data_IF_544254242312
#
_entry.id   IF_544254242312
#
_cell.length_a   1.000
_cell.length_b   1.000
_cell.length_c   1.000
_cell.angle_alpha   90.00
_cell.angle_beta   90.00
_cell.angle_gamma   90.00
#
_symmetry.space_group_name_H-M   'P 1'
#
loop_
_entity.id
_entity.type
_entity.pdbx_description
1 polymer ?
#
# COMPACT_ATOMS: atom_id res chain seq x y z
N UNK A 1 -13.62 -55.25 -11.23
CA UNK A 1 -12.65 -55.48 -10.16
C UNK A 1 -12.12 -54.53 -10.55
N UNK A 2 -10.73 -54.46 -11.70
CA UNK A 2 -10.16 -53.42 -12.24
C UNK A 2 -10.66 -51.51 -12.30
N UNK A 3 -12.46 -51.43 -12.36
CA UNK A 3 -12.57 -50.08 -12.46
C UNK A 3 -13.22 -49.43 -11.24
N UNK A 4 -12.60 -50.16 -10.20
CA UNK A 4 -13.40 -49.57 -8.25
C UNK A 4 -11.63 -49.08 -8.05
N UNK A 5 -10.37 -49.43 -8.62
CA UNK A 5 -9.18 -49.04 -7.96
C UNK A 5 -8.68 -47.64 -9.02
N UNK A 6 -9.01 -47.39 -10.43
CA UNK A 6 -9.25 -46.40 -10.79
C UNK A 6 -9.86 -45.33 -10.45
N UNK A 7 -10.96 -45.32 -10.14
CA UNK A 7 -12.45 -44.42 -9.45
C UNK A 7 -11.98 -44.26 -8.05
N UNK A 8 -10.75 -44.82 -7.08
CA UNK A 8 -10.45 -44.93 -6.16
C UNK A 8 -9.04 -43.63 -6.32
N UNK A 9 -8.62 -43.65 -7.08
CA UNK A 9 -6.99 -42.80 -7.38
C UNK A 9 -7.54 -41.19 -8.01
N UNK A 10 -8.31 -41.62 -8.97
CA UNK A 10 -9.32 -39.99 -9.17
C UNK A 10 -9.68 -39.21 -8.10
N UNK A 11 -10.60 -39.62 -7.01
CA UNK A 11 -11.03 -39.15 -6.35
C UNK A 11 -10.00 -38.20 -5.04
N UNK A 12 -8.42 -39.17 -5.09
CA UNK A 12 -7.38 -38.65 -4.20
C UNK A 12 -6.81 -37.68 -4.77
N UNK A 13 -7.14 -37.34 -6.27
CA UNK A 13 -6.31 -36.56 -7.28
C UNK A 13 -6.51 -35.48 -7.28
N UNK A 14 -8.27 -35.21 -6.77
CA UNK A 14 -8.96 -34.00 -6.91
C UNK A 14 -9.11 -33.19 -5.11
N UNK A 15 -8.59 -34.23 -4.31
CA UNK A 15 -8.63 -33.48 -2.83
C UNK A 15 -6.91 -32.79 -2.76
N UNK A 16 -6.14 -32.40 -3.38
CA UNK A 16 -4.90 -31.87 -3.41
C UNK A 16 -5.25 -30.61 -4.26
N UNK A 17 -6.27 -30.29 -5.06
CA UNK A 17 -6.34 -28.63 -5.51
C UNK A 17 -6.91 -27.57 -4.38
N UNK A 18 -7.23 -28.41 -3.64
CA UNK A 18 -8.01 -27.09 -2.47
C UNK A 18 -7.18 -26.09 -1.71
N UNK A 19 -6.00 -26.33 -1.39
CA UNK A 19 -5.09 -25.55 -0.92
C UNK A 19 -4.88 -24.72 -1.10
N UNK A 20 -5.89 -23.08 -1.53
CA UNK A 20 -5.20 -22.15 -1.57
C UNK A 20 -5.46 -21.46 -0.31
N UNK A 21 -4.33 -20.84 0.37
CA UNK A 21 -4.13 -20.47 1.28
C UNK A 21 -5.01 -18.95 1.80
N UNK A 22 -6.07 -18.99 2.50
CA UNK A 22 -6.93 -17.09 2.57
C UNK A 22 -5.61 -16.42 3.01
N UNK A 23 -5.83 -15.35 2.34
CA UNK A 23 -4.60 -14.51 2.89
C UNK A 23 -5.39 -12.45 2.30
N UNK A 24 -5.20 -11.81 3.50
CA UNK A 24 -5.15 -10.45 2.91
C UNK A 24 -4.03 -10.18 1.73
N UNK A 25 -4.38 -9.21 1.07
CA UNK A 25 -3.31 -8.82 -0.08
C UNK A 25 -3.54 -7.48 -0.83
N UNK A 26 -2.54 -6.69 -0.76
CA UNK A 26 -2.44 -4.98 -0.95
C UNK A 26 -1.65 -4.74 -1.76
N UNK A 27 -2.56 -4.42 -2.85
CA UNK A 27 -1.92 -3.67 -3.95
C UNK A 27 -2.25 -1.87 -3.96
N UNK A 28 -1.56 -1.35 -4.27
CA UNK A 28 -1.36 0.08 -4.27
C UNK A 28 -1.65 0.34 -5.85
N UNK A 29 -2.26 1.62 -6.69
CA UNK A 29 -2.52 2.11 -7.73
C UNK A 29 -1.24 2.79 -8.23
N UNK A 30 -0.01 3.04 -6.96
CA UNK A 30 0.87 3.56 -7.30
C UNK A 30 1.69 3.70 -6.01
N UNK A 31 3.60 3.74 -6.30
CA UNK A 31 4.38 3.55 -5.17
C UNK A 31 5.07 5.00 -5.18
N UNK A 32 4.71 5.74 -6.11
CA UNK A 32 5.54 6.97 -5.76
C UNK A 32 4.40 8.04 -5.91
N UNK A 33 4.29 9.34 -5.52
CA UNK A 33 3.87 9.80 -6.07
C UNK A 33 4.63 11.19 -6.26
N UNK A 34 4.72 12.07 -7.03
CA UNK A 34 5.34 13.34 -7.85
C UNK A 34 4.64 15.00 -7.45
N UNK A 35 4.46 15.58 -6.30
CA UNK A 35 4.13 16.24 -6.39
C UNK A 35 5.01 17.44 -7.80
N UNK A 36 5.47 17.51 -8.63
CA UNK A 36 6.24 18.27 -9.34
C UNK A 36 6.89 19.62 -8.46
N UNK A 37 7.18 20.79 -9.27
CA UNK A 37 7.79 21.94 -8.87
C UNK A 37 6.27 22.99 -8.28
N UNK A 38 7.17 23.02 -7.03
CA UNK A 38 5.89 23.98 -6.30
C UNK A 38 6.78 25.34 -5.25
N UNK A 39 6.49 26.29 -4.87
CA UNK A 39 6.78 27.95 -4.34
C UNK A 39 7.05 27.12 -2.74
N UNK A 40 8.31 27.59 -2.22
CA UNK A 40 8.05 27.61 -0.62
C UNK A 40 7.17 28.55 0.27
N UNK A 41 6.55 29.33 -0.30
CA UNK A 41 5.83 30.40 -0.39
C UNK A 41 4.08 29.36 -0.07
N UNK A 42 3.90 28.29 -0.55
CA UNK A 42 3.00 27.33 -0.66
C UNK A 42 3.54 25.94 0.15
N UNK A 43 4.07 25.86 1.14
CA UNK A 43 5.29 24.49 1.46
C UNK A 43 4.22 23.17 1.57
N UNK A 44 2.71 23.16 1.69
CA UNK A 44 2.19 22.11 2.29
C UNK A 44 1.46 21.66 0.67
N UNK A 45 1.86 20.03 0.44
CA UNK A 45 1.32 19.26 -0.63
C UNK A 45 0.79 18.06 0.13
N UNK A 46 -0.50 17.63 -0.37
CA UNK A 46 -0.94 16.88 -0.20
C UNK A 46 -0.89 15.51 -0.99
N UNK A 47 -0.64 14.25 -0.88
CA UNK A 47 -0.99 13.20 -1.99
C UNK A 47 -2.10 12.01 -1.68
N UNK A 48 -2.40 11.34 -2.24
CA UNK A 48 -3.04 9.77 -1.94
C UNK A 48 -2.75 8.89 -2.45
N UNK A 49 -2.50 7.65 -1.78
CA UNK A 49 -1.91 6.14 -2.42
C UNK A 49 -3.50 5.56 -2.22
N UNK A 50 -4.38 5.08 -3.14
CA UNK A 50 -5.43 4.68 -3.08
C UNK A 50 -4.67 2.67 -3.15
N UNK A 51 -5.42 2.13 -2.47
CA UNK A 51 -5.09 0.71 -2.78
C UNK A 51 -6.51 -0.30 -2.79
N UNK A 52 -5.96 -1.62 -2.93
CA UNK A 52 -7.23 -2.35 -2.89
C UNK A 52 -6.81 -3.99 -2.29
N UNK A 53 -7.43 -4.30 -1.96
CA UNK A 53 -7.70 -5.69 -1.19
C UNK A 53 -7.85 -6.72 -2.22
N UNK A 54 -6.80 -7.25 -2.95
CA UNK A 54 -7.09 -8.27 -3.93
C UNK A 54 -7.03 -9.49 -3.64
N UNK A 55 -7.13 -9.67 -2.14
CA UNK A 55 -6.89 -11.32 -1.37
C UNK A 55 -8.56 -11.51 -0.64
N UNK A 56 -8.60 -12.48 -0.28
CA UNK A 56 -9.40 -12.64 0.23
C UNK A 56 -10.31 -12.89 1.95
N UNK A 57 -8.97 -12.54 2.79
CA UNK A 57 -9.69 -11.74 3.86
C UNK A 57 -9.62 -10.16 4.04
N UNK A 58 -10.34 -9.58 5.16
CA UNK A 58 -10.10 -8.76 5.47
C UNK A 58 -8.69 -8.00 5.59
N UNK A 59 -8.02 -6.80 4.93
CA UNK A 59 -7.14 -6.15 4.85
C UNK A 59 -7.07 -5.21 6.07
N UNK A 60 -6.31 -5.32 6.84
CA UNK A 60 -5.76 -4.00 7.72
C UNK A 60 -4.54 -3.05 7.95
N UNK A 61 -4.95 -2.19 8.11
CA UNK A 61 -3.65 -1.27 8.33
C UNK A 61 -3.17 -1.29 8.82
N UNK A 62 -2.26 -1.83 10.01
CA UNK A 62 -1.34 -1.41 11.16
C UNK A 62 -0.66 -0.08 11.70
N UNK A 63 -0.14 0.34 10.81
CA UNK A 63 0.99 1.19 10.66
C UNK A 63 1.34 2.17 9.47
N UNK A 64 1.61 3.20 9.55
CA UNK A 64 2.07 4.01 8.50
C UNK A 64 3.27 4.77 9.10
N UNK A 65 4.35 4.93 8.53
CA UNK A 65 5.57 5.50 9.39
C UNK A 65 6.27 6.53 8.72
N UNK A 66 6.31 7.73 8.33
CA UNK A 66 7.13 8.85 7.81
C UNK A 66 8.20 8.47 8.08
N UNK A 67 9.85 8.71 6.91
CA UNK A 67 11.13 8.74 6.82
C UNK A 67 11.35 10.24 7.52
N UNK A 68 10.75 11.07 7.60
CA UNK A 68 10.97 12.37 8.13
C UNK A 68 9.38 13.25 8.89
N UNK A 69 10.28 13.99 9.80
CA UNK A 69 9.01 14.82 10.65
C UNK A 69 8.31 15.60 9.93
N UNK A 70 8.66 16.08 8.59
CA UNK A 70 8.16 16.54 7.49
C UNK A 70 6.69 16.53 6.88
N UNK A 71 6.55 15.03 6.79
CA UNK A 71 5.76 14.34 6.27
C UNK A 71 4.86 13.68 7.56
N UNK A 72 3.50 13.79 7.08
CA UNK A 72 2.33 13.27 8.00
C UNK A 72 1.39 12.07 7.17
N UNK A 73 1.59 10.61 7.32
CA UNK A 73 0.91 9.89 6.84
C UNK A 73 -0.60 9.81 7.71
N UNK A 74 -1.89 9.23 7.04
CA UNK A 74 -2.92 8.72 7.76
C UNK A 74 -3.39 7.88 6.55
N UNK A 75 -4.40 6.63 7.63
CA UNK A 75 -4.90 5.52 6.37
C UNK A 75 -5.65 5.02 7.04
N UNK A 76 -6.91 4.54 6.20
CA UNK A 76 -7.91 4.11 6.60
C UNK A 76 -7.89 3.25 7.82
N UNK A 77 -8.39 2.90 8.78
CA UNK A 77 -8.48 2.46 10.28
C UNK A 77 -9.61 1.36 10.41
N UNK A 78 -10.46 1.43 9.45
CA UNK A 78 -11.43 0.23 9.44
C UNK A 78 -10.89 -1.17 8.52
N UNK A 79 -11.03 -2.32 8.93
CA UNK A 79 -11.14 -3.28 7.99
C UNK A 79 -11.35 -3.06 6.67
N UNK A 80 -10.65 -3.66 5.57
CA UNK A 80 -10.90 -3.59 3.97
C UNK A 80 -11.04 -4.80 3.52
N UNK A 81 -12.54 -5.07 2.55
CA UNK A 81 -13.06 -5.67 2.83
C UNK A 81 -11.87 -6.82 1.23
N UNK A 82 -12.37 -7.93 1.09
CA UNK A 82 -12.03 -8.47 -0.55
C UNK A 82 -12.88 -7.78 -1.58
N UNK A 83 -11.76 -7.26 -2.30
CA UNK A 83 -12.08 -6.31 -3.32
C UNK A 83 -12.50 -4.61 -3.18
N UNK A 84 -12.37 -4.42 -2.04
CA UNK A 84 -12.63 -2.98 -1.51
C UNK A 84 -11.30 -2.68 -1.48
N UNK A 85 -11.77 -0.94 -1.48
CA UNK A 85 -10.42 -0.29 -1.44
C UNK A 85 -10.19 0.54 -0.38
N UNK A 86 -8.83 1.16 -0.13
CA UNK A 86 -8.80 2.09 1.16
C UNK A 86 -7.56 3.03 0.53
N UNK A 87 -7.11 4.04 1.48
CA UNK A 87 -6.39 5.01 1.07
C UNK A 87 -5.58 5.29 2.05
N UNK A 88 -4.23 5.89 2.09
CA UNK A 88 -3.05 6.32 2.41
C UNK A 88 -2.96 7.63 1.95
N UNK A 89 -3.72 8.64 3.12
CA UNK A 89 -3.30 10.01 2.58
C UNK A 89 -1.96 10.69 3.28
N UNK A 90 -1.14 11.31 2.52
CA UNK A 90 0.29 12.19 3.11
C UNK A 90 0.44 13.67 3.01
N UNK A 91 0.91 14.04 3.68
CA UNK A 91 1.03 15.31 4.00
C UNK A 91 2.50 15.96 4.14
N UNK A 92 2.63 16.52 3.55
CA UNK A 92 4.33 17.00 3.19
C UNK A 92 4.23 18.39 3.82
N UNK A 93 5.02 19.00 4.62
CA UNK A 93 5.10 20.34 4.77
C UNK A 93 6.76 20.82 4.73
N UNK A 94 6.71 21.31 3.63
CA UNK A 94 8.14 21.88 3.66
C UNK A 94 9.01 23.00 3.97
N UNK A 95 7.54 24.04 5.18
CA UNK A 95 7.75 25.07 5.77
C UNK A 95 9.46 24.79 6.60
N UNK A 96 10.04 25.65 6.54
CA UNK A 96 11.57 25.35 7.07
C UNK A 96 12.56 24.41 6.53
N UNK A 97 12.37 24.00 5.01
CA UNK A 97 13.26 23.13 4.76
C UNK A 97 13.74 23.85 3.40
N UNK A 98 14.83 23.49 3.06
CA UNK A 98 15.66 24.30 2.15
C UNK A 98 14.85 23.76 1.29
N UNK A 99 15.15 24.95 -0.24
CA UNK A 99 14.59 24.57 -1.18
C UNK A 99 15.17 23.53 -1.96
N UNK A 100 14.77 22.52 -3.01
CA UNK A 100 15.25 21.80 -3.84
C UNK A 100 14.65 20.60 -3.82
N UNK A 101 15.11 19.21 -4.38
CA UNK A 101 14.60 18.28 -4.66
C UNK A 101 14.63 17.70 -3.54
N UNK A 102 13.37 16.76 -3.18
CA UNK A 102 12.83 16.01 -2.11
C UNK A 102 12.73 15.20 -2.81
N UNK A 103 12.88 13.52 -1.76
CA UNK A 103 11.98 12.70 -2.11
C UNK A 103 12.23 11.56 -0.44
N UNK A 104 11.24 11.06 0.30
CA UNK A 104 10.62 10.86 1.71
C UNK A 104 9.97 9.58 1.13
N UNK A 105 9.90 8.60 2.29
CA UNK A 105 9.40 7.32 2.32
C UNK A 105 8.50 6.96 3.53
N UNK A 106 7.14 6.67 2.71
CA UNK A 106 6.28 5.90 4.04
C UNK A 106 6.43 5.07 4.01
N UNK A 107 6.63 4.00 5.19
CA UNK A 107 6.33 2.50 5.27
C UNK A 107 4.97 2.44 5.78
N UNK A 108 4.17 1.42 5.55
CA UNK A 108 3.02 0.94 5.34
C UNK A 108 3.05 -0.78 6.03
N UNK A 109 2.78 -0.76 7.02
CA UNK A 109 2.63 -1.72 8.05
C UNK A 109 1.07 -2.73 7.78
N UNK A 110 0.66 -3.89 7.34
CA UNK A 110 -0.67 -4.57 6.98
C UNK A 110 -0.33 -5.99 7.38
N UNK A 111 -1.83 -6.66 7.71
CA UNK A 111 -1.80 -7.83 7.87
C UNK A 111 -2.08 -8.72 6.48
N UNK A 112 -1.42 -8.40 5.82
CA UNK A 112 -1.18 -8.93 3.93
C UNK A 112 -0.26 -9.65 3.84
N UNK A 113 -0.34 -10.21 2.54
CA UNK A 113 0.72 -11.07 2.33
C UNK A 113 1.92 -10.30 2.09
N UNK A 114 2.41 -9.13 2.09
CA UNK A 114 3.75 -8.51 2.33
C UNK A 114 3.32 -7.58 3.50
N UNK A 115 4.11 -7.97 4.53
CA UNK A 115 3.93 -6.98 5.89
C UNK A 115 3.94 -6.12 5.39
N UNK A 116 5.21 -5.25 5.10
CA UNK A 116 5.39 -3.84 4.77
C UNK A 116 5.88 -3.67 3.35
N UNK A 117 5.07 -2.35 3.23
CA UNK A 117 5.02 -1.97 1.73
C UNK A 117 5.49 -0.72 2.11
N UNK A 118 6.75 0.11 1.15
CA UNK A 118 6.75 1.59 0.69
C UNK A 118 7.07 2.20 -0.26
N UNK A 119 6.00 3.09 -0.13
CA UNK A 119 5.36 4.66 -0.35
C UNK A 119 6.71 5.48 -0.60
N UNK A 120 6.31 6.51 -1.79
CA UNK A 120 7.25 7.74 -2.26
C UNK A 120 6.72 8.78 -2.18
N UNK A 121 6.70 9.80 -1.70
CA UNK A 121 6.90 11.32 -2.26
C UNK A 121 8.12 12.19 -2.76
N UNK A 122 7.93 12.50 -3.45
CA UNK A 122 8.86 13.55 -4.78
C UNK A 122 8.43 14.76 -4.99
N UNK A 123 9.59 15.74 -4.91
CA UNK A 123 9.29 16.85 -5.55
C UNK A 123 10.27 18.04 -5.81
N UNK A 124 10.22 19.12 -6.12
CA UNK A 124 11.01 20.41 -6.49
C UNK A 124 10.15 21.73 -5.40
N UNK A 125 10.88 21.82 -4.60
CA UNK A 125 10.41 22.99 -3.86
C UNK A 125 11.71 23.99 -4.34
N UNK A 126 10.88 25.33 -4.87
CA UNK A 126 11.34 26.21 -5.10
C UNK A 126 11.49 27.63 -4.43
N UNK A 127 12.44 28.29 -4.50
CA UNK A 127 12.66 29.56 -4.00
C UNK A 127 11.41 30.52 -4.06
N UNK A 128 10.78 31.15 -3.36
CA UNK A 128 9.97 32.45 -3.34
C UNK A 128 10.61 33.57 -4.02
N UNK A 129 9.70 34.27 -5.17
CA UNK A 129 10.37 35.02 -6.00
C UNK A 129 9.41 36.27 -5.40
#
# INVERSE_FOLDING_TARGET
>A
MKMKRIILALTMLVALVATASAQAEIKFDKLIHNFGSFEESNPVQKATFTFTNVGNKPLIINQAIASCGCTVPSYTKKPIAPGEKGQISVTYNGKGMFPGHFKKSITIRSNGNVEMSRLYIEGVMTEKK
#
